data_IF_138322722380
#
_entry.id   IF_138322722380
#
_cell.length_a   1.000
_cell.length_b   1.000
_cell.length_c   1.000
_cell.angle_alpha   90.00
_cell.angle_beta   90.00
_cell.angle_gamma   90.00
#
_symmetry.space_group_name_H-M   'P 1'
#
loop_
_entity.id
_entity.type
_entity.pdbx_description
1 polymer ?
#
# COMPACT_ATOMS: atom_id res chain seq x y z
N UNK A 1 -41.79 -18.35 59.10
CA UNK A 1 -41.62 -16.77 59.11
C UNK A 1 -40.92 -16.27 58.23
N UNK A 2 -41.79 -14.99 57.51
CA UNK A 2 -41.01 -14.24 56.47
C UNK A 2 -39.69 -13.37 56.87
N UNK A 3 -38.10 -13.58 56.64
CA UNK A 3 -37.76 -12.51 57.05
C UNK A 3 -37.54 -11.24 56.77
N UNK A 4 -38.28 -10.76 55.84
CA UNK A 4 -38.17 -9.57 55.35
C UNK A 4 -39.68 -8.45 56.28
N UNK A 5 -40.50 -9.77 57.02
CA UNK A 5 -41.35 -8.70 57.49
C UNK A 5 -41.06 -8.42 59.10
N UNK A 6 -40.68 -10.08 59.42
CA UNK A 6 -39.56 -9.90 60.87
C UNK A 6 -38.84 -8.90 61.16
N UNK A 7 -37.81 -8.52 59.66
CA UNK A 7 -37.07 -7.35 60.33
C UNK A 7 -37.48 -5.96 60.30
N UNK A 8 -38.57 -6.08 59.47
CA UNK A 8 -39.64 -4.17 58.92
C UNK A 8 -40.28 -4.49 60.65
N UNK A 9 -40.63 -5.04 61.53
CA UNK A 9 -41.19 -5.70 62.47
C UNK A 9 -40.27 -5.11 63.72
N UNK A 10 -39.18 -5.64 63.63
CA UNK A 10 -38.11 -4.87 64.98
C UNK A 10 -36.89 -3.80 64.57
N UNK A 11 -37.31 -3.14 63.10
CA UNK A 11 -36.98 -1.65 63.21
C UNK A 11 -38.21 -1.00 63.35
N UNK A 12 -39.46 -1.28 63.18
CA UNK A 12 -40.71 -0.05 63.66
C UNK A 12 -40.82 -0.27 64.89
N UNK A 13 -40.40 -1.22 65.81
CA UNK A 13 -40.17 -1.67 67.51
C UNK A 13 -41.40 -2.56 67.89
N UNK A 14 -42.23 -2.87 66.85
CA UNK A 14 -43.28 -3.22 66.69
C UNK A 14 -43.07 -5.46 66.92
N UNK A 15 -42.10 -5.41 66.57
CA UNK A 15 -41.61 -7.04 66.47
C UNK A 15 -41.95 -7.93 68.00
N UNK A 16 -42.46 -9.10 67.90
CA UNK A 16 -42.81 -10.16 68.98
C UNK A 16 -41.69 -10.73 69.32
N UNK A 17 -41.26 -11.16 70.66
CA UNK A 17 -40.11 -11.66 70.99
C UNK A 17 -39.59 -12.65 70.03
N UNK A 18 -40.63 -13.99 69.29
CA UNK A 18 -40.36 -14.66 68.74
C UNK A 18 -39.41 -13.80 67.23
N UNK A 19 -40.18 -12.75 66.80
CA UNK A 19 -39.22 -12.27 65.53
C UNK A 19 -38.17 -11.85 65.83
N UNK A 20 -38.06 -11.39 66.66
CA UNK A 20 -36.49 -10.57 67.07
C UNK A 20 -35.68 -11.88 67.35
N UNK A 21 -35.70 -13.20 67.98
CA UNK A 21 -35.24 -14.06 67.94
C UNK A 21 -35.03 -14.72 66.61
N UNK A 22 -35.39 -15.08 65.46
CA UNK A 22 -35.67 -15.11 64.17
C UNK A 22 -34.64 -14.22 63.39
N UNK A 23 -35.02 -13.51 63.71
CA UNK A 23 -33.61 -12.03 62.98
C UNK A 23 -32.44 -12.34 63.45
N UNK A 24 -32.29 -12.30 64.62
CA UNK A 24 -31.09 -12.53 65.41
C UNK A 24 -30.24 -13.77 65.13
N UNK A 25 -30.65 -14.87 65.08
CA UNK A 25 -30.37 -16.12 64.53
C UNK A 25 -29.84 -16.01 62.77
N UNK A 26 -30.90 -15.40 61.84
CA UNK A 26 -30.50 -15.22 60.39
C UNK A 26 -29.21 -14.26 60.26
N UNK A 27 -29.46 -12.82 61.43
CA UNK A 27 -28.18 -12.37 61.25
C UNK A 27 -26.32 -12.79 61.65
N UNK A 28 -27.27 -13.54 62.69
CA UNK A 28 -25.45 -14.49 63.28
C UNK A 28 -25.27 -15.47 61.90
N UNK A 29 -26.56 -16.46 61.45
CA UNK A 29 -25.93 -17.28 60.49
C UNK A 29 -25.53 -16.51 59.19
N UNK A 30 -25.66 -15.15 59.12
CA UNK A 30 -25.07 -14.37 57.85
C UNK A 30 -23.62 -13.60 58.28
N UNK A 31 -23.64 -13.58 59.51
CA UNK A 31 -22.26 -12.82 59.79
C UNK A 31 -21.88 -14.09 59.79
N UNK A 32 -22.13 -15.37 60.44
CA UNK A 32 -20.93 -16.49 60.72
C UNK A 32 -20.40 -16.89 58.89
N UNK A 33 -21.56 -16.82 57.56
CA UNK A 33 -21.19 -16.77 56.49
C UNK A 33 -20.03 -15.86 56.18
N UNK A 34 -20.00 -14.96 55.97
CA UNK A 34 -19.33 -13.63 55.98
C UNK A 34 -18.00 -13.61 56.49
N UNK A 35 -18.18 -14.16 57.80
CA UNK A 35 -16.69 -14.42 58.66
C UNK A 35 -16.05 -15.62 57.98
N UNK A 36 -16.54 -16.71 57.72
CA UNK A 36 -15.88 -18.05 57.55
C UNK A 36 -15.04 -17.62 56.24
N UNK A 37 -13.52 -17.61 56.37
CA UNK A 37 -12.69 -17.46 55.93
C UNK A 37 -12.51 -18.02 54.75
N UNK A 38 -13.03 -18.90 54.37
CA UNK A 38 -13.74 -20.05 53.45
C UNK A 38 -14.41 -19.65 52.07
N UNK A 39 -15.10 -18.44 52.13
CA UNK A 39 -15.76 -17.87 51.62
C UNK A 39 -14.15 -17.05 50.46
N UNK A 40 -13.65 -16.53 50.76
CA UNK A 40 -12.90 -15.56 50.79
C UNK A 40 -11.31 -16.18 50.16
N UNK A 41 -10.78 -17.55 50.11
CA UNK A 41 -9.21 -17.84 49.84
C UNK A 41 -9.48 -18.45 48.35
N UNK A 42 -10.75 -18.74 47.44
CA UNK A 42 -10.20 -19.18 46.21
C UNK A 42 -11.11 -17.72 45.28
N UNK A 43 -10.33 -16.92 45.33
CA UNK A 43 -10.27 -16.39 43.82
C UNK A 43 -9.98 -17.35 43.21
N UNK A 44 -10.06 -18.09 41.89
CA UNK A 44 -9.88 -19.16 41.37
C UNK A 44 -8.57 -18.44 40.11
N UNK A 45 -8.34 -17.17 40.36
CA UNK A 45 -6.70 -16.21 39.63
C UNK A 45 -5.88 -16.18 40.84
N UNK A 46 -4.72 -16.69 40.96
CA UNK A 46 -3.60 -16.57 41.22
C UNK A 46 -3.46 -14.86 40.97
N UNK A 47 -2.66 -13.95 41.43
CA UNK A 47 -2.03 -12.73 40.75
C UNK A 47 -0.76 -13.17 40.67
N UNK A 48 -0.84 -12.49 38.95
CA UNK A 48 0.49 -13.05 38.18
C UNK A 48 1.52 -12.45 38.65
N UNK A 49 3.53 -13.49 38.88
CA UNK A 49 4.04 -12.71 39.33
C UNK A 49 4.33 -11.64 38.22
N UNK A 50 5.03 -10.58 38.40
CA UNK A 50 5.62 -9.43 37.92
C UNK A 50 6.82 -10.26 36.47
N UNK A 51 7.14 -11.25 36.72
CA UNK A 51 8.43 -11.48 35.73
C UNK A 51 7.31 -12.85 34.78
N UNK A 52 5.96 -13.23 35.09
CA UNK A 52 5.42 -13.73 34.48
C UNK A 52 4.41 -12.94 33.15
N UNK A 53 4.42 -11.56 33.80
CA UNK A 53 3.64 -10.61 32.99
C UNK A 53 4.36 -10.03 32.56
N UNK A 54 6.11 -9.83 32.51
CA UNK A 54 6.94 -9.46 31.80
C UNK A 54 7.36 -10.23 30.61
N UNK A 55 7.55 -11.87 31.11
CA UNK A 55 7.49 -13.18 30.26
C UNK A 55 6.37 -12.94 28.79
N UNK A 56 4.86 -12.88 29.39
CA UNK A 56 4.08 -12.63 28.44
C UNK A 56 3.66 -11.49 27.54
N UNK A 57 4.01 -10.10 28.05
CA UNK A 57 3.92 -9.09 27.53
C UNK A 57 5.11 -9.11 26.54
N UNK A 58 6.46 -10.03 26.30
CA UNK A 58 7.33 -10.20 25.52
C UNK A 58 7.10 -10.93 24.86
N UNK A 59 6.04 -12.29 24.79
CA UNK A 59 6.39 -13.51 24.05
C UNK A 59 4.94 -12.59 22.98
N UNK A 60 3.80 -11.85 23.61
CA UNK A 60 2.70 -10.54 22.93
C UNK A 60 3.35 -10.08 21.67
N UNK A 61 4.92 -9.09 22.23
CA UNK A 61 4.76 -8.10 20.88
C UNK A 61 5.69 -9.10 20.16
N UNK A 62 6.71 -10.33 20.54
CA UNK A 62 7.09 -10.70 19.44
C UNK A 62 6.67 -11.71 18.70
N UNK A 63 5.16 -12.06 19.10
CA UNK A 63 4.23 -12.95 18.52
C UNK A 63 3.27 -12.16 17.60
N UNK A 64 3.26 -11.13 17.62
CA UNK A 64 2.30 -10.19 17.27
C UNK A 64 2.56 -9.03 16.65
N UNK A 65 3.99 -8.54 16.80
CA UNK A 65 4.11 -7.06 16.28
C UNK A 65 5.42 -7.49 15.92
N UNK A 66 6.38 -8.04 16.25
CA UNK A 66 7.78 -8.46 15.23
C UNK A 66 7.28 -9.19 14.66
N UNK A 67 6.62 -10.66 14.40
CA UNK A 67 7.07 -11.88 13.27
C UNK A 67 6.24 -10.83 12.02
N UNK A 68 4.71 -10.31 12.63
CA UNK A 68 4.43 -10.20 11.27
C UNK A 68 4.53 -8.75 10.75
N UNK A 69 5.68 -7.83 11.17
CA UNK A 69 6.24 -7.07 10.81
C UNK A 69 7.18 -7.13 9.48
N UNK A 70 8.62 -8.49 10.69
CA UNK A 70 9.45 -8.89 9.74
C UNK A 70 8.63 -9.44 8.50
N UNK A 71 7.91 -10.47 9.06
CA UNK A 71 7.08 -11.24 7.32
C UNK A 71 6.66 -10.35 6.43
N UNK A 72 6.05 -9.14 6.78
CA UNK A 72 5.44 -7.71 5.88
C UNK A 72 7.12 -7.08 5.22
N UNK A 73 7.82 -7.16 5.73
CA UNK A 73 9.43 -6.76 4.65
C UNK A 73 9.83 -7.79 4.29
N UNK A 74 9.71 -8.92 5.11
CA UNK A 74 10.31 -9.88 3.63
C UNK A 74 8.96 -10.33 2.54
N UNK A 75 7.96 -10.08 2.79
CA UNK A 75 7.48 -9.86 1.60
C UNK A 75 7.24 -8.39 0.20
N UNK A 76 7.89 -7.67 1.09
CA UNK A 76 7.81 -6.95 -0.09
C UNK A 76 9.38 -6.52 -0.41
N UNK A 77 10.56 -7.17 0.19
CA UNK A 77 11.83 -7.46 -0.55
C UNK A 77 11.92 -8.43 -1.61
N UNK A 78 10.79 -9.65 -1.22
CA UNK A 78 10.20 -10.44 -2.31
C UNK A 78 9.62 -9.62 -3.43
N UNK A 79 8.80 -9.05 -3.56
CA UNK A 79 8.00 -8.11 -4.34
C UNK A 79 9.12 -7.48 -5.11
N UNK A 80 10.08 -6.69 -4.34
CA UNK A 80 10.95 -5.82 -5.15
C UNK A 80 12.29 -6.25 -5.89
N UNK A 81 12.96 -7.94 -5.40
CA UNK A 81 13.37 -8.79 -5.88
C UNK A 81 13.16 -9.22 -6.88
N UNK A 82 11.59 -9.46 -7.46
CA UNK A 82 10.80 -10.01 -8.67
C UNK A 82 10.97 -8.99 -9.79
N UNK A 83 10.25 -7.71 -9.23
CA UNK A 83 10.05 -6.64 -10.40
C UNK A 83 11.47 -5.96 -10.69
N UNK A 84 11.95 -6.12 -10.04
CA UNK A 84 13.62 -5.82 -10.09
C UNK A 84 14.17 -6.44 -11.34
N UNK A 85 14.19 -7.85 -10.76
CA UNK A 85 14.82 -9.05 -11.56
C UNK A 85 14.20 -9.11 -13.11
N UNK A 86 12.88 -9.01 -13.18
CA UNK A 86 11.88 -8.28 -14.69
C UNK A 86 12.44 -7.73 -15.46
N UNK A 87 12.06 -6.56 -14.66
CA UNK A 87 12.36 -4.80 -15.30
C UNK A 87 13.62 -4.77 -15.52
N UNK A 88 14.40 -4.95 -14.61
CA UNK A 88 15.95 -4.58 -15.00
C UNK A 88 16.68 -5.80 -16.12
N UNK A 89 16.40 -6.77 -16.17
CA UNK A 89 16.23 -7.84 -17.66
C UNK A 89 16.17 -7.14 -18.40
N UNK A 90 14.93 -6.55 -18.60
CA UNK A 90 13.81 -6.16 -19.65
C UNK A 90 14.34 -4.64 -20.12
N UNK A 91 15.16 -3.96 -19.71
CA UNK A 91 16.11 -2.69 -19.28
C UNK A 91 17.39 -3.15 -20.29
N UNK A 92 18.02 -4.36 -19.66
CA UNK A 92 19.28 -4.41 -20.26
C UNK A 92 19.13 -5.01 -22.17
N UNK A 93 18.15 -6.27 -22.22
CA UNK A 93 17.67 -6.33 -23.66
C UNK A 93 17.31 -5.09 -24.64
N UNK A 94 16.54 -4.33 -24.23
CA UNK A 94 15.77 -2.74 -24.54
C UNK A 94 17.59 -1.91 -24.58
N UNK A 95 18.66 -1.89 -23.70
CA UNK A 95 19.50 -0.92 -23.95
C UNK A 95 20.17 -2.25 -25.11
N UNK A 96 20.55 -3.22 -24.77
CA UNK A 96 21.40 -4.11 -25.72
C UNK A 96 21.02 -3.84 -27.35
N UNK A 97 19.70 -3.83 -27.31
CA UNK A 97 18.65 -3.77 -28.97
C UNK A 97 18.94 -2.38 -30.07
N UNK A 98 19.08 -1.22 -28.80
CA UNK A 98 19.44 -0.23 -29.58
C UNK A 98 19.87 0.27 -30.83
N UNK A 99 19.91 0.22 -31.94
CA UNK A 99 20.78 0.65 -33.38
C UNK A 99 20.73 2.18 -33.12
N UNK A 100 19.81 2.62 -32.94
CA UNK A 100 20.22 4.14 -33.46
C UNK A 100 20.29 5.26 -32.08
N UNK A 101 20.94 5.48 -32.13
CA UNK A 101 21.25 7.09 -31.34
C UNK A 101 20.72 8.45 -31.31
N UNK A 102 20.77 8.34 -30.46
CA UNK A 102 19.83 10.25 -30.09
C UNK A 102 19.46 11.02 -31.07
N UNK A 103 20.50 11.22 -31.77
CA UNK A 103 21.43 12.06 -32.56
C UNK A 103 19.95 11.14 -34.12
N UNK A 104 20.42 10.13 -34.58
CA UNK A 104 19.76 9.45 -35.87
C UNK A 104 18.36 9.60 -35.42
N UNK A 105 17.53 9.24 -34.52
CA UNK A 105 16.24 9.42 -33.83
C UNK A 105 15.83 10.59 -34.37
N UNK A 106 16.50 11.97 -34.43
CA UNK A 106 16.07 13.23 -34.21
C UNK A 106 15.94 13.55 -35.75
N UNK A 107 16.94 12.63 -36.73
CA UNK A 107 17.28 13.07 -38.06
C UNK A 107 15.60 12.75 -38.60
N UNK A 108 15.52 11.00 -38.43
CA UNK A 108 14.21 10.03 -38.61
C UNK A 108 13.44 10.94 -37.95
N UNK A 109 13.03 11.27 -36.89
CA UNK A 109 11.61 12.65 -36.70
C UNK A 109 11.72 13.37 -37.61
N UNK A 110 12.18 14.65 -37.72
CA UNK A 110 12.63 15.66 -39.17
C UNK A 110 11.91 14.76 -39.91
N UNK A 111 12.74 13.63 -40.55
CA UNK A 111 11.78 13.15 -41.90
C UNK A 111 10.90 12.82 -41.64
N UNK A 112 10.09 12.30 -41.13
CA UNK A 112 8.76 11.93 -40.69
C UNK A 112 7.92 13.10 -40.65
N UNK A 113 8.18 14.26 -39.63
CA UNK A 113 7.27 15.10 -39.72
C UNK A 113 7.71 15.94 -40.89
N UNK A 114 8.40 16.21 -42.11
CA UNK A 114 8.28 16.93 -43.07
C UNK A 114 7.32 15.87 -44.12
N UNK A 115 7.51 14.36 -44.23
CA UNK A 115 6.17 13.28 -44.84
C UNK A 115 5.25 13.53 -44.50
N UNK A 116 4.80 13.72 -43.01
CA UNK A 116 3.38 14.32 -42.43
C UNK A 116 2.86 15.79 -43.06
N UNK A 117 3.26 16.74 -43.39
CA UNK A 117 3.35 17.60 -43.50
C UNK A 117 2.90 18.11 -45.11
N UNK A 118 3.83 17.17 -45.98
CA UNK A 118 3.70 17.32 -47.20
C UNK A 118 2.73 16.12 -47.94
N UNK A 119 2.14 15.16 -47.49
CA UNK A 119 1.38 14.06 -47.82
C UNK A 119 -0.06 14.73 -47.11
N UNK A 120 0.01 15.77 -46.45
CA UNK A 120 -1.47 16.38 -45.83
C UNK A 120 -1.66 17.80 -46.81
N UNK A 121 -0.46 18.32 -47.93
CA UNK A 121 -0.64 19.33 -48.59
C UNK A 121 -0.26 20.82 -47.93
N UNK A 122 -0.21 20.48 -46.13
CA UNK A 122 0.17 21.15 -45.12
C UNK A 122 1.58 22.30 -45.21
N UNK A 123 2.45 21.93 -46.37
CA UNK A 123 4.03 22.90 -46.60
C UNK A 123 3.62 24.49 -46.69
N UNK A 124 2.99 24.95 -47.80
CA UNK A 124 2.40 26.20 -47.78
C UNK A 124 1.82 26.61 -46.87
N UNK A 125 0.63 26.00 -46.36
CA UNK A 125 0.16 26.80 -45.08
C UNK A 125 0.80 26.82 -43.94
N UNK A 126 1.91 26.10 -43.96
CA UNK A 126 3.04 26.36 -42.84
C UNK A 126 4.14 26.80 -42.50
N UNK A 127 4.95 27.37 -44.35
CA UNK A 127 6.00 28.08 -44.83
C UNK A 127 6.98 26.86 -44.45
N UNK A 128 7.20 25.25 -44.18
CA UNK A 128 7.80 24.46 -44.20
C UNK A 128 8.09 23.74 -45.73
N UNK A 129 9.25 24.19 -46.15
CA UNK A 129 9.68 24.25 -47.01
C UNK A 129 11.17 22.78 -46.90
N UNK A 130 11.55 22.30 -46.21
CA UNK A 130 12.72 21.43 -45.88
C UNK A 130 12.30 20.55 -44.33
N UNK A 131 12.78 20.04 -44.13
CA UNK A 131 12.90 18.97 -43.18
C UNK A 131 13.86 19.37 -41.84
N UNK A 132 14.74 20.53 -42.30
CA UNK A 132 15.33 21.33 -41.61
C UNK A 132 14.74 23.04 -40.81
N UNK A 133 13.47 22.71 -41.07
CA UNK A 133 12.72 24.22 -40.60
C UNK A 133 11.97 23.26 -39.53
N UNK A 134 12.48 22.08 -39.10
CA UNK A 134 11.51 21.61 -37.70
C UNK A 134 13.20 21.15 -37.09
N UNK A 135 12.66 22.62 -35.66
CA UNK A 135 13.68 22.01 -34.64
C UNK A 135 13.39 21.68 -33.79
N UNK A 136 14.26 20.66 -33.03
CA UNK A 136 13.77 19.92 -31.91
C UNK A 136 13.81 20.27 -30.54
N UNK A 137 12.80 20.47 -30.14
CA UNK A 137 12.22 21.51 -29.00
C UNK A 137 13.08 20.40 -27.48
N UNK A 138 12.20 19.08 -27.62
CA UNK A 138 12.87 17.98 -26.59
C UNK A 138 12.79 16.72 -26.93
N UNK A 139 13.51 15.61 -26.44
CA UNK A 139 13.80 14.32 -26.69
C UNK A 139 13.38 13.41 -25.10
N UNK A 140 12.21 12.98 -25.10
CA UNK A 140 12.30 12.01 -23.94
C UNK A 140 12.40 10.76 -24.63
N UNK A 141 12.74 9.91 -23.55
CA UNK A 141 13.23 8.35 -23.93
C UNK A 141 12.31 7.59 -23.03
N UNK A 142 11.45 6.75 -24.02
CA UNK A 142 10.30 5.74 -23.05
C UNK A 142 10.94 4.30 -22.98
N UNK A 143 10.93 3.65 -22.33
CA UNK A 143 10.69 2.48 -22.10
C UNK A 143 9.85 1.42 -22.06
N UNK A 144 9.68 0.93 -23.13
CA UNK A 144 8.81 -0.37 -24.37
C UNK A 144 8.68 -1.70 -23.42
N UNK A 145 7.89 -1.63 -22.44
CA UNK A 145 8.37 -3.43 -21.95
C UNK A 145 7.33 -4.13 -22.66
N UNK A 146 7.86 -5.76 -23.28
CA UNK A 146 7.24 -6.84 -23.95
C UNK A 146 6.95 -7.70 -22.97
N UNK A 147 5.63 -7.87 -22.41
CA UNK A 147 5.32 -8.73 -21.42
C UNK A 147 5.38 -10.29 -21.84
N UNK A 148 5.31 -10.77 -23.13
CA UNK A 148 5.17 -12.02 -23.67
C UNK A 148 6.72 -12.15 -24.05
N UNK A 149 7.49 -11.37 -24.14
CA UNK A 149 8.79 -11.26 -24.27
C UNK A 149 9.89 -10.61 -23.84
N UNK A 150 10.56 -10.66 -22.59
CA UNK A 150 10.88 -9.51 -21.92
C UNK A 150 12.14 -9.39 -22.94
N UNK A 151 12.81 -10.32 -23.93
CA UNK A 151 14.23 -9.98 -24.77
C UNK A 151 13.40 -9.22 -25.61
N UNK A 152 12.22 -8.69 -26.32
CA UNK A 152 11.64 -7.65 -27.10
C UNK A 152 11.59 -6.86 -26.78
N UNK A 153 11.87 -6.29 -25.27
CA UNK A 153 11.56 -4.94 -25.24
C UNK A 153 12.46 -3.84 -25.57
N UNK A 154 12.24 -2.70 -25.16
CA UNK A 154 12.97 -1.74 -26.45
C UNK A 154 13.03 -0.74 -26.22
N UNK A 155 13.51 0.52 -26.41
CA UNK A 155 13.57 2.08 -26.02
C UNK A 155 13.09 2.88 -27.38
N UNK A 156 12.13 4.16 -27.26
CA UNK A 156 12.29 4.66 -28.27
C UNK A 156 12.04 5.82 -27.57
N UNK A 157 12.57 7.29 -28.60
CA UNK A 157 12.31 8.41 -28.28
C UNK A 157 11.79 8.85 -29.13
N UNK A 158 10.61 10.19 -27.50
CA UNK A 158 9.47 10.72 -28.17
C UNK A 158 10.41 11.96 -28.81
N UNK A 159 10.01 12.61 -29.72
CA UNK A 159 10.69 13.90 -30.51
C UNK A 159 9.87 14.56 -30.50
N UNK A 160 9.94 15.81 -29.88
CA UNK A 160 9.03 17.21 -29.87
C UNK A 160 9.47 17.81 -31.09
N UNK A 161 9.24 18.19 -31.92
CA UNK A 161 9.57 19.05 -32.98
C UNK A 161 8.27 20.29 -33.26
N UNK A 162 9.28 21.45 -33.62
CA UNK A 162 8.74 22.73 -33.30
C UNK A 162 9.05 23.08 -34.96
N UNK A 163 7.43 23.59 -36.21
CA UNK A 163 7.95 24.76 -37.11
C UNK A 163 6.82 25.35 -37.36
N UNK A 164 7.70 26.64 -36.71
CA UNK A 164 6.52 28.07 -36.55
C UNK A 164 5.62 28.02 -35.80
N UNK A 165 3.81 27.85 -36.42
CA UNK A 165 3.37 27.45 -35.18
C UNK A 165 2.24 25.94 -34.83
N UNK A 166 3.44 25.11 -35.38
CA UNK A 166 3.06 23.74 -35.49
C UNK A 166 3.97 23.13 -34.53
N UNK A 167 3.59 22.36 -33.89
CA UNK A 167 4.17 20.99 -33.09
C UNK A 167 3.75 19.86 -33.20
N UNK A 168 4.77 19.15 -33.43
CA UNK A 168 4.80 17.44 -33.80
C UNK A 168 5.34 16.81 -32.89
N UNK A 169 4.60 15.92 -32.26
CA UNK A 169 5.63 14.62 -31.83
C UNK A 169 5.72 13.02 -32.71
N UNK A 170 6.93 12.38 -32.41
CA UNK A 170 6.76 12.03 -33.30
C UNK A 170 7.78 10.69 -32.41
N UNK A 171 7.37 9.43 -31.85
CA UNK A 171 7.95 8.57 -31.40
C UNK A 171 8.37 7.52 -33.01
N UNK A 172 10.08 7.46 -31.89
CA UNK A 172 10.91 6.67 -33.13
C UNK A 172 11.19 5.51 -32.18
N UNK A 173 11.27 4.36 -32.67
CA UNK A 173 11.75 3.11 -32.21
C UNK A 173 13.13 3.01 -32.38
N UNK A 174 14.10 2.81 -31.06
CA UNK A 174 15.66 2.59 -31.46
C UNK A 174 16.24 1.12 -32.31
N UNK A 175 15.53 0.48 -31.80
CA UNK A 175 15.76 -0.63 -32.69
C UNK A 175 15.75 -0.76 -34.19
N UNK A 176 15.31 -0.04 -34.66
CA UNK A 176 14.65 -0.54 -36.53
C UNK A 176 14.28 0.96 -36.99
N UNK A 177 13.98 2.05 -36.41
CA UNK A 177 14.08 3.21 -36.70
C UNK A 177 12.79 3.32 -37.03
N UNK A 178 11.69 2.82 -36.96
CA UNK A 178 10.37 2.59 -37.44
C UNK A 178 9.18 4.48 -36.36
N UNK A 179 9.25 5.71 -37.17
CA UNK A 179 8.78 6.68 -36.53
C UNK A 179 7.31 6.39 -36.95
N UNK A 180 6.46 6.83 -35.72
CA UNK A 180 5.30 7.26 -35.30
C UNK A 180 4.70 8.32 -35.10
N UNK A 181 3.77 9.28 -35.65
CA UNK A 181 3.23 10.57 -35.19
C UNK A 181 1.73 10.09 -34.03
N UNK A 182 2.73 10.76 -32.82
CA UNK A 182 1.72 10.63 -31.31
C UNK A 182 0.69 11.69 -31.22
N UNK A 183 1.03 12.92 -31.71
CA UNK A 183 0.71 14.04 -31.50
C UNK A 183 1.17 15.61 -32.65
N UNK A 184 -0.01 16.11 -32.75
CA UNK A 184 0.29 17.46 -33.42
C UNK A 184 -0.84 18.44 -32.93
N UNK A 185 0.12 19.73 -32.85
CA UNK A 185 -0.78 20.58 -32.71
C UNK A 185 -1.21 22.09 -33.46
#
# INVERSE_FOLDING_TARGET
>A
MNFDEAFEHCKNGVATEEEKQYVKQQLEKANEFLNSESVREDSPVKEADAEEVKKAKKKFKWQYVVIPVCSLIGVLMAIAAILGGVFGSAASYAKKSVAFSKAECAELAKDKAYEFVTDRSLPSILGVTSKDDFVVDDMDREFNYSGSDIKNSYYSWIVELEAYDFEIKIEVDTRNGNCKVIKVK
#
